data_IF_006009188638
#
_entry.id   IF_006009188638
#
_cell.length_a   1.000
_cell.length_b   1.000
_cell.length_c   1.000
_cell.angle_alpha   90.00
_cell.angle_beta   90.00
_cell.angle_gamma   90.00
#
_symmetry.space_group_name_H-M   'P 1'
#
loop_
_entity.id
_entity.type
_entity.pdbx_description
1 polymer ?
#
# COMPACT_ATOMS: atom_id res chain seq x y z
N UNK A 1 7.02 -34.66 -28.98
CA UNK A 1 6.80 -33.33 -28.78
C UNK A 1 6.52 -33.08 -27.42
N UNK A 2 7.69 -32.51 -26.94
CA UNK A 2 7.85 -31.80 -24.90
C UNK A 2 6.32 -31.34 -25.14
N UNK A 3 5.56 -31.34 -23.81
CA UNK A 3 4.36 -30.15 -23.70
C UNK A 3 5.02 -29.06 -23.60
N UNK A 4 4.79 -27.96 -23.83
CA UNK A 4 5.08 -26.54 -24.08
C UNK A 4 5.09 -26.34 -22.34
N UNK A 5 5.92 -26.00 -21.49
CA UNK A 5 5.82 -26.18 -20.20
C UNK A 5 5.36 -24.90 -19.99
N UNK A 6 3.64 -24.17 -19.82
CA UNK A 6 3.16 -23.35 -19.66
C UNK A 6 4.49 -22.46 -18.32
N UNK A 7 4.82 -21.28 -19.01
CA UNK A 7 5.65 -20.61 -17.81
C UNK A 7 4.81 -20.37 -16.43
N UNK A 8 5.25 -20.54 -15.63
CA UNK A 8 4.66 -20.43 -14.22
C UNK A 8 5.46 -19.16 -13.27
N UNK A 9 5.01 -18.34 -12.81
CA UNK A 9 5.63 -17.58 -11.85
C UNK A 9 4.58 -17.29 -10.39
N UNK A 10 5.29 -18.63 -9.73
CA UNK A 10 4.55 -18.71 -8.55
C UNK A 10 5.23 -18.03 -7.38
N UNK A 11 4.58 -17.46 -6.37
CA UNK A 11 5.11 -16.95 -4.69
C UNK A 11 3.91 -17.92 -3.67
N UNK A 12 4.93 -18.46 -2.95
CA UNK A 12 4.58 -19.09 -1.77
C UNK A 12 4.16 -18.00 -0.54
N UNK A 13 3.09 -17.97 -0.21
CA UNK A 13 2.22 -16.85 0.93
C UNK A 13 2.88 -17.91 2.23
N UNK A 14 2.54 -16.59 3.23
CA UNK A 14 2.71 -17.22 4.79
C UNK A 14 1.79 -18.24 5.35
N UNK A 15 0.31 -18.73 4.55
CA UNK A 15 0.00 -19.71 4.29
C UNK A 15 0.37 -21.02 4.23
N UNK A 16 1.09 -20.90 3.48
CA UNK A 16 1.75 -22.10 2.29
C UNK A 16 1.23 -22.59 1.14
N UNK A 17 -0.17 -21.78 0.66
CA UNK A 17 -0.58 -21.50 -0.52
C UNK A 17 0.60 -20.91 -1.63
N UNK A 18 0.38 -21.66 -2.73
CA UNK A 18 0.72 -20.74 -3.93
C UNK A 18 0.31 -19.56 -5.03
N UNK A 19 0.08 -18.85 -5.36
CA UNK A 19 0.08 -17.85 -6.49
C UNK A 19 0.71 -17.95 -7.16
N UNK A 20 0.18 -18.28 -8.48
CA UNK A 20 0.58 -17.86 -10.17
C UNK A 20 0.19 -16.41 -10.25
N UNK A 21 1.16 -15.60 -9.98
CA UNK A 21 1.13 -14.06 -10.76
C UNK A 21 0.99 -13.88 -12.33
N UNK A 22 1.24 -14.89 -12.83
CA UNK A 22 0.62 -14.94 -14.03
C UNK A 22 -0.83 -15.29 -14.12
N UNK A 23 -1.75 -16.03 -13.85
CA UNK A 23 -2.94 -16.10 -13.46
C UNK A 23 -3.54 -16.38 -12.12
N UNK A 24 -3.12 -14.85 -11.49
CA UNK A 24 -3.77 -15.17 -10.17
C UNK A 24 -5.28 -15.39 -10.23
N UNK A 25 -5.61 -15.65 -8.79
CA UNK A 25 -7.37 -16.44 -8.44
C UNK A 25 -8.06 -15.32 -7.13
N UNK A 26 -9.16 -14.77 -7.17
CA UNK A 26 -9.83 -14.63 -6.09
C UNK A 26 -9.46 -14.88 -5.05
N UNK A 27 -9.52 -16.90 -5.19
CA UNK A 27 -10.18 -17.56 -3.97
C UNK A 27 -8.54 -17.98 -3.34
N UNK A 28 -7.19 -17.67 -3.88
CA UNK A 28 -5.89 -17.72 -3.30
C UNK A 28 -5.41 -16.39 -2.77
N UNK A 29 -6.67 -15.46 -2.38
CA UNK A 29 -6.27 -14.01 -1.63
C UNK A 29 -6.46 -14.20 -0.34
N UNK A 30 -6.01 -14.35 0.92
CA UNK A 30 -5.75 -14.21 1.81
C UNK A 30 -5.72 -12.84 2.65
N UNK A 31 -6.50 -12.55 3.43
CA UNK A 31 -6.55 -11.30 4.09
C UNK A 31 -5.26 -11.34 5.32
N UNK A 32 -4.83 -12.66 6.00
CA UNK A 32 -3.97 -12.94 6.45
C UNK A 32 -2.53 -12.99 5.92
N UNK A 33 -2.05 -13.65 4.73
CA UNK A 33 -1.08 -13.15 3.82
C UNK A 33 -0.81 -12.15 3.50
N UNK A 34 -1.86 -10.55 3.14
CA UNK A 34 -1.47 -9.88 3.02
C UNK A 34 -0.64 -9.03 4.26
N UNK A 35 -1.79 -9.12 5.30
CA UNK A 35 -1.12 -8.32 6.45
C UNK A 35 0.38 -8.85 6.74
N UNK A 36 0.36 -10.17 6.64
CA UNK A 36 1.87 -10.52 7.26
C UNK A 36 3.22 -10.28 6.44
N UNK A 37 2.26 -10.86 4.66
CA UNK A 37 3.60 -10.04 4.14
C UNK A 37 4.01 -8.29 4.46
N UNK A 38 3.08 -7.30 4.09
CA UNK A 38 3.12 -6.18 4.24
C UNK A 38 3.91 -5.62 5.71
N UNK A 39 3.29 -6.26 6.64
CA UNK A 39 4.14 -6.59 8.00
C UNK A 39 5.88 -6.39 8.52
N UNK A 40 6.21 -7.47 7.03
CA UNK A 40 7.69 -7.73 7.34
C UNK A 40 8.31 -6.74 5.94
N UNK A 41 7.40 -5.90 4.98
CA UNK A 41 8.07 -5.57 3.91
C UNK A 41 8.35 -3.77 4.76
N UNK A 42 9.69 -3.29 4.58
CA UNK A 42 10.29 -2.38 4.77
C UNK A 42 10.14 -0.87 3.70
N UNK A 43 9.27 -0.25 4.23
CA UNK A 43 9.03 1.13 2.64
C UNK A 43 10.22 1.80 2.90
N UNK A 44 10.53 2.55 1.70
CA UNK A 44 12.11 3.46 1.36
C UNK A 44 12.79 2.28 1.31
N UNK A 45 12.21 1.29 0.71
CA UNK A 45 13.75 0.32 1.32
C UNK A 45 14.30 -0.07 2.10
N UNK A 46 14.15 0.06 2.88
CA UNK A 46 14.59 0.13 4.98
C UNK A 46 15.51 1.27 4.92
N UNK A 47 15.29 2.92 4.38
CA UNK A 47 16.20 3.53 4.60
C UNK A 47 15.48 4.09 5.79
N UNK A 48 14.88 4.38 6.33
CA UNK A 48 14.00 4.82 7.56
C UNK A 48 14.96 4.75 8.40
N UNK A 49 15.03 5.61 9.88
CA UNK A 49 15.84 5.38 11.11
C UNK A 49 15.70 3.82 11.72
N UNK A 50 14.56 3.68 11.39
CA UNK A 50 13.74 2.48 11.86
C UNK A 50 13.06 1.69 11.27
N UNK A 51 12.89 0.39 11.76
CA UNK A 51 11.63 -0.41 10.39
C UNK A 51 10.73 0.76 10.64
N UNK A 52 9.80 0.22 9.44
CA UNK A 52 8.54 1.51 9.29
C UNK A 52 8.19 0.32 7.99
N UNK A 53 6.82 -0.45 8.60
CA UNK A 53 6.69 -1.49 7.51
C UNK A 53 5.48 -0.55 6.71
N UNK A 54 5.17 -1.13 5.04
CA UNK A 54 3.82 -1.14 4.23
C UNK A 54 1.96 -1.71 5.22
N UNK A 55 2.44 -2.35 5.92
CA UNK A 55 1.37 -2.47 6.83
C UNK A 55 0.69 -1.29 7.82
N UNK A 56 1.58 -0.81 8.14
CA UNK A 56 1.33 0.37 9.35
C UNK A 56 1.12 1.70 7.80
N UNK A 57 1.74 1.88 7.41
CA UNK A 57 1.50 2.33 6.28
C UNK A 57 0.08 2.68 6.07
N UNK A 58 -0.59 1.41 5.54
CA UNK A 58 -1.97 1.46 4.84
C UNK A 58 -2.78 1.53 6.11
N UNK A 59 -2.62 1.37 7.00
CA UNK A 59 -3.28 1.30 8.20
C UNK A 59 -3.35 2.77 8.45
N UNK A 60 -2.53 3.67 8.28
CA UNK A 60 -2.62 4.98 8.63
C UNK A 60 -3.17 5.58 7.41
N UNK A 61 -2.63 5.16 6.55
CA UNK A 61 -3.57 5.99 4.90
C UNK A 61 -5.11 5.97 5.46
N UNK A 62 -5.74 4.37 5.79
CA UNK A 62 -7.21 4.26 5.95
C UNK A 62 -7.81 5.49 7.14
N UNK A 63 -7.29 5.88 7.90
CA UNK A 63 -7.63 6.63 8.89
C UNK A 63 -7.44 8.18 8.52
N UNK A 64 -6.86 8.53 7.52
CA UNK A 64 -6.65 9.89 6.98
C UNK A 64 -8.80 9.62 6.27
N UNK A 65 -9.22 10.82 6.60
CA UNK A 65 -10.81 11.04 6.20
C UNK A 65 -11.42 9.64 6.12
N UNK A 66 -12.22 9.02 6.85
CA UNK A 66 -11.93 7.50 7.27
C UNK A 66 -13.54 7.16 6.79
N UNK A 67 -14.40 8.33 6.46
CA UNK A 67 -15.57 8.13 6.40
C UNK A 67 -15.77 7.81 4.29
N UNK A 68 -14.64 7.64 3.67
CA UNK A 68 -14.26 7.87 2.22
C UNK A 68 -13.35 6.58 2.06
N UNK A 69 -13.80 5.54 1.53
CA UNK A 69 -12.87 4.59 1.29
C UNK A 69 -11.93 3.76 1.90
N UNK A 70 -11.91 3.73 2.96
CA UNK A 70 -11.07 3.51 3.78
C UNK A 70 -10.81 2.02 3.95
N UNK A 71 -11.54 1.46 3.03
CA UNK A 71 -11.48 -0.10 2.78
C UNK A 71 -10.25 0.04 1.85
N UNK A 72 -10.12 0.42 0.68
CA UNK A 72 -9.88 0.93 -0.12
C UNK A 72 -8.25 1.63 -0.06
N UNK A 73 -8.20 2.56 0.41
CA UNK A 73 -7.25 3.36 1.52
C UNK A 73 -6.46 1.93 2.52
N UNK A 74 -6.87 0.97 2.84
CA UNK A 74 -6.21 0.23 3.53
C UNK A 74 -5.30 -1.13 2.86
N UNK A 75 -6.09 -1.42 1.53
CA UNK A 75 -5.45 -2.29 0.63
C UNK A 75 -5.01 -1.72 -0.62
N UNK A 76 -4.56 -0.39 -0.91
CA UNK A 76 -4.11 0.34 -1.97
C UNK A 76 -2.84 -0.18 -2.31
N UNK A 77 -1.87 -0.92 -1.31
CA UNK A 77 -0.55 -1.13 -1.64
C UNK A 77 -0.30 -2.85 -1.41
N UNK A 78 -2.45 -3.85 -1.05
CA UNK A 78 -1.94 -4.95 -0.82
C UNK A 78 -1.20 -5.82 -2.18
N UNK A 79 -1.29 -5.47 -3.11
CA UNK A 79 -0.66 -5.55 -4.09
C UNK A 79 1.41 -6.25 -4.07
N UNK A 80 1.61 -5.09 -3.29
CA UNK A 80 3.38 -5.42 -3.00
C UNK A 80 3.50 -6.79 -1.89
N UNK A 81 2.48 -7.39 -1.15
CA UNK A 81 2.45 -8.52 -0.30
C UNK A 81 2.87 -9.52 -1.53
N UNK A 82 2.86 -9.54 -3.15
CA UNK A 82 3.24 -10.32 -3.92
C UNK A 82 4.47 -10.03 -4.70
N UNK A 83 4.29 -8.28 -4.97
CA UNK A 83 5.50 -8.24 -6.22
C UNK A 83 6.20 -7.59 -5.14
N UNK A 84 6.38 -7.68 -3.64
CA UNK A 84 7.26 -6.17 -3.17
C UNK A 84 7.10 -4.68 -3.20
N UNK A 85 7.59 -3.91 -2.48
CA UNK A 85 7.44 -2.67 -2.33
C UNK A 85 8.57 -1.72 -3.31
N UNK A 86 8.44 -1.64 -4.33
CA UNK A 86 9.19 -1.13 -4.98
C UNK A 86 9.26 0.44 -5.23
N UNK A 87 9.95 1.29 -5.42
CA UNK A 87 10.03 2.60 -5.09
C UNK A 87 9.63 3.43 -6.77
N UNK A 88 8.71 4.68 -6.34
CA UNK A 88 8.15 5.04 -7.82
C UNK A 88 9.64 5.08 -8.88
N UNK A 89 10.95 5.30 -8.46
CA UNK A 89 11.73 6.09 -9.54
C UNK A 89 11.87 4.79 -10.62
N UNK A 90 12.45 3.63 -9.45
CA UNK A 90 12.27 2.46 -10.49
C UNK A 90 11.08 1.61 -10.94
N UNK A 91 9.59 1.72 -10.54
CA UNK A 91 8.71 1.13 -11.42
C UNK A 91 8.35 2.06 -12.88
N UNK A 92 8.80 3.30 -12.86
CA UNK A 92 8.90 3.91 -14.07
C UNK A 92 9.42 3.38 -14.94
N UNK A 93 11.11 2.69 -14.90
CA UNK A 93 12.12 2.01 -15.52
C UNK A 93 11.59 0.27 -16.24
N UNK A 94 9.90 -0.17 -15.72
CA UNK A 94 9.77 -1.36 -15.66
C UNK A 94 8.52 -1.55 -16.17
N UNK A 95 7.81 -0.76 -17.39
CA UNK A 95 6.59 -1.05 -17.46
C UNK A 95 5.21 -2.16 -17.28
N UNK A 96 6.03 -3.43 -17.28
CA UNK A 96 5.76 -4.49 -17.01
C UNK A 96 5.22 -5.49 -15.80
N UNK A 97 5.99 -4.19 -14.44
CA UNK A 97 5.64 -4.52 -12.85
C UNK A 97 4.30 -3.70 -12.80
N UNK A 98 4.05 -2.41 -13.39
CA UNK A 98 2.85 -1.74 -13.17
C UNK A 98 1.61 -2.64 -13.91
N UNK A 99 1.59 -3.19 -14.62
CA UNK A 99 0.65 -3.99 -15.69
C UNK A 99 0.61 -5.89 -14.51
N UNK A 100 1.82 -5.81 -14.23
CA UNK A 100 1.49 -6.81 -13.20
C UNK A 100 0.58 -6.01 -11.80
N UNK A 101 0.80 -5.40 -11.01
CA UNK A 101 0.29 -4.56 -9.99
C UNK A 101 -1.09 -4.90 -10.10
N UNK A 102 -1.27 -4.06 -11.42
CA UNK A 102 -2.85 -3.68 -11.94
C UNK A 102 -3.40 -5.51 -11.90
N UNK A 103 -2.81 -5.98 -12.60
CA UNK A 103 -3.54 -7.41 -12.40
C UNK A 103 -3.73 -7.98 -10.93
N UNK A 104 -2.59 -7.75 -10.09
CA UNK A 104 -3.02 -8.12 -8.86
C UNK A 104 -4.32 -7.61 -8.04
N UNK A 105 -4.18 -6.46 -8.32
CA UNK A 105 -4.85 -5.44 -7.89
C UNK A 105 -6.32 -5.26 -8.17
N UNK A 106 -6.97 -5.82 -9.90
CA UNK A 106 -7.96 -6.36 -9.95
C UNK A 106 -8.41 -7.57 -9.47
N UNK A 107 -7.81 -8.66 -8.91
CA UNK A 107 -8.29 -9.88 -8.32
C UNK A 107 -8.61 -9.65 -6.64
N UNK A 108 -7.55 -8.86 -6.13
CA UNK A 108 -8.19 -8.53 -4.61
C UNK A 108 -9.27 -7.53 -4.88
N UNK A 109 -9.69 -6.82 -5.84
CA UNK A 109 -10.69 -6.17 -5.65
C UNK A 109 -11.71 -6.68 -5.97
N UNK A 110 -11.43 -7.81 -6.93
CA UNK A 110 -12.89 -9.08 -6.73
C UNK A 110 -12.73 -10.04 -5.29
N UNK A 111 -11.59 -10.25 -4.84
CA UNK A 111 -11.76 -11.07 -3.23
C UNK A 111 -12.53 -10.85 -2.60
N UNK A 112 -12.52 -8.68 -2.18
CA UNK A 112 -12.54 -8.15 -1.39
C UNK A 112 -14.14 -7.11 -1.72
N UNK A 113 -14.32 -7.68 -2.88
CA UNK A 113 -15.68 -6.76 -2.94
C UNK A 113 -15.43 -5.55 -3.71
N UNK A 114 -13.89 -4.90 -3.93
CA UNK A 114 -13.99 -3.51 -3.95
C UNK A 114 -14.21 -2.83 -5.55
N UNK A 115 -14.04 -1.74 -5.78
CA UNK A 115 -14.14 -0.87 -7.16
C UNK A 115 -12.82 -1.15 -7.88
N UNK A 116 -12.81 -2.23 -9.07
CA UNK A 116 -11.72 -2.19 -10.15
C UNK A 116 -10.83 -0.90 -10.24
N UNK A 117 -10.09 -0.55 -10.28
CA UNK A 117 -8.87 0.43 -10.15
C UNK A 117 -8.95 0.81 -8.83
N UNK A 118 -9.32 0.72 -7.82
CA UNK A 118 -9.56 1.64 -6.23
C UNK A 118 -8.22 1.87 -5.94
N UNK A 119 -7.08 1.39 -6.26
CA UNK A 119 -5.79 1.74 -5.68
C UNK A 119 -5.59 3.26 -6.40
N UNK A 120 -6.10 3.31 -7.86
CA UNK A 120 -5.73 4.66 -8.33
C UNK A 120 -7.23 5.72 -8.20
N UNK A 121 -7.98 5.43 -7.32
CA UNK A 121 -8.78 6.65 -7.35
C UNK A 121 -7.95 7.96 -6.25
N UNK A 122 -8.43 8.88 -7.21
CA UNK A 122 -8.02 10.05 -6.37
C UNK A 122 -7.74 10.25 -5.04
N UNK A 123 -8.99 9.70 -4.01
CA UNK A 123 -8.59 10.02 -2.97
C UNK A 123 -7.85 9.44 -2.10
N UNK A 124 -7.98 7.70 -2.55
CA UNK A 124 -6.96 6.69 -2.43
C UNK A 124 -6.06 7.19 -1.94
N UNK A 125 -5.06 7.98 -3.85
CA UNK A 125 -3.99 8.34 -3.70
C UNK A 125 -3.45 10.05 -3.06
N UNK A 126 -4.45 10.87 -2.45
CA UNK A 126 -4.34 11.69 -1.80
C UNK A 126 -3.98 11.14 -0.30
N UNK A 127 -4.44 10.31 0.10
CA UNK A 127 -4.31 9.71 1.20
C UNK A 127 -3.07 9.00 1.24
N UNK A 128 -2.52 7.91 0.38
CA UNK A 128 -0.97 7.79 0.52
C UNK A 128 0.14 9.25 0.37
N UNK A 129 -0.41 10.02 -0.56
CA UNK A 129 0.35 11.19 -0.42
C UNK A 129 0.72 11.86 0.82
N UNK A 130 -0.42 11.71 1.36
CA UNK A 130 -0.05 12.80 2.83
C UNK A 130 1.03 11.70 3.42
N UNK A 131 0.46 10.62 3.65
CA UNK A 131 1.11 9.71 4.53
C UNK A 131 2.49 9.64 3.99
N UNK A 132 2.83 9.78 3.04
CA UNK A 132 4.20 9.42 1.97
C UNK A 132 4.94 10.97 2.53
N UNK A 133 4.66 12.53 2.52
CA UNK A 133 5.14 13.56 2.86
C UNK A 133 5.02 13.41 4.35
N UNK A 134 4.30 12.86 5.44
CA UNK A 134 4.43 12.53 7.10
C UNK A 134 5.72 11.68 7.29
N UNK A 135 5.80 10.36 6.61
CA UNK A 135 6.65 9.42 6.78
C UNK A 135 8.32 10.04 6.14
N UNK A 136 8.19 10.98 5.18
CA UNK A 136 9.65 11.51 4.73
C UNK A 136 10.02 12.82 5.64
N UNK A 137 9.17 13.41 6.72
CA UNK A 137 9.78 14.14 7.14
C UNK A 137 9.97 13.36 8.75
N UNK A 138 9.26 12.43 9.23
CA UNK A 138 9.33 11.66 10.47
C UNK A 138 10.72 11.02 10.22
N UNK A 139 10.84 10.14 9.24
CA UNK A 139 11.43 9.09 9.25
C UNK A 139 12.65 8.58 8.44
N UNK A 140 13.13 10.00 7.62
CA UNK A 140 14.05 9.97 6.78
C UNK A 140 14.85 11.65 6.89
N UNK A 141 16.05 10.84 6.26
CA UNK A 141 16.84 12.11 7.19
C UNK A 141 17.24 13.17 6.16
N UNK A 142 17.16 14.83 7.25
CA UNK A 142 16.64 16.03 6.14
C UNK A 142 17.81 16.38 5.12
N UNK A 143 17.46 16.55 4.10
CA UNK A 143 18.83 16.56 2.85
C UNK A 143 18.55 18.26 2.64
N UNK A 144 19.33 18.81 1.97
CA UNK A 144 19.73 20.44 1.32
C UNK A 144 18.76 20.24 0.37
N UNK A 145 19.01 19.28 -0.48
CA UNK A 145 18.11 18.36 -1.92
C UNK A 145 16.77 18.18 -2.12
N UNK A 146 16.15 18.00 -0.60
CA UNK A 146 15.16 17.73 -0.61
C UNK A 146 13.69 18.64 -1.45
N UNK A 147 14.04 19.43 -1.37
CA UNK A 147 13.13 20.78 -2.83
C UNK A 147 13.50 20.32 -3.83
N UNK A 148 14.37 19.99 -4.59
CA UNK A 148 14.30 19.60 -5.82
C UNK A 148 14.31 18.25 -5.63
N UNK A 149 14.79 17.12 -5.49
CA UNK A 149 14.12 15.62 -5.36
C UNK A 149 12.74 15.32 -5.02
N UNK A 150 12.15 16.26 -3.87
CA UNK A 150 10.96 15.90 -3.85
C UNK A 150 9.55 17.15 -4.65
N UNK A 151 10.26 18.23 -5.20
CA UNK A 151 9.40 18.89 -5.72
C UNK A 151 8.45 18.37 -7.20
N UNK A 152 8.34 16.82 -7.36
CA UNK A 152 7.54 16.65 -8.03
C UNK A 152 6.03 16.18 -7.02
N UNK A 153 6.35 15.62 -5.71
CA UNK A 153 5.29 15.00 -4.86
C UNK A 153 4.76 16.15 -4.50
N UNK A 154 5.61 17.36 -4.21
CA UNK A 154 5.17 18.85 -3.58
C UNK A 154 3.79 19.40 -4.59
N UNK A 155 4.14 18.90 -6.37
CA UNK A 155 3.81 19.39 -7.33
C UNK A 155 2.35 18.67 -7.01
N UNK A 156 2.83 17.30 -7.28
CA UNK A 156 1.58 16.32 -7.25
C UNK A 156 0.89 16.17 -6.04
N UNK A 157 0.93 16.80 -4.83
CA UNK A 157 0.43 17.27 -3.47
C UNK A 157 -0.76 18.60 -3.68
N UNK A 158 -0.43 19.51 -4.29
CA UNK A 158 -0.71 21.29 -4.73
C UNK A 158 -1.98 20.49 -5.82
N UNK A 159 -1.61 19.71 -6.73
CA UNK A 159 -2.49 19.54 -7.88
C UNK A 159 -4.06 18.79 -7.42
N UNK A 160 -3.45 17.68 -6.34
CA UNK A 160 -4.62 17.58 -5.04
C UNK A 160 -5.59 18.60 -4.94
N UNK A 161 -5.20 19.71 -4.48
CA UNK A 161 -5.76 20.95 -3.67
C UNK A 161 -5.00 21.43 -2.22
N UNK A 162 -3.61 20.73 -2.06
CA UNK A 162 -3.59 21.20 -0.79
C UNK A 162 -2.15 22.47 -0.64
N UNK A 163 -2.30 22.89 0.24
CA UNK A 163 -1.07 23.79 0.47
C UNK A 163 -0.02 23.02 0.80
N UNK A 164 1.50 23.96 0.39
CA UNK A 164 2.17 23.34 0.67
C UNK A 164 3.00 23.31 2.03
N UNK A 165 2.29 24.70 2.67
CA UNK A 165 2.44 24.74 3.89
C UNK A 165 1.64 24.10 5.27
N UNK A 166 0.71 22.96 4.50
CA UNK A 166 -0.21 22.24 5.27
C UNK A 166 0.42 21.85 6.44
N UNK A 167 0.49 22.09 7.93
CA UNK A 167 0.98 21.69 8.69
C UNK A 167 0.96 19.96 8.92
N UNK A 168 1.71 19.35 9.03
CA UNK A 168 1.66 18.03 9.02
C UNK A 168 0.74 17.42 10.35
N UNK A 169 0.77 18.07 11.50
CA UNK A 169 0.56 18.27 12.90
C UNK A 169 -0.82 18.53 12.63
N UNK A 170 -1.65 19.11 11.52
CA UNK A 170 -3.14 19.46 11.11
C UNK A 170 -3.40 18.35 11.19
N UNK A 171 -2.64 17.57 10.06
CA UNK A 171 -3.48 15.78 9.73
C UNK A 171 -3.83 15.07 11.01
N UNK A 172 -3.45 15.01 12.14
CA UNK A 172 -3.56 14.12 13.00
C UNK A 172 -2.79 13.23 13.31
N UNK A 173 -1.44 13.53 12.70
CA UNK A 173 -0.47 11.82 13.03
C UNK A 173 0.21 13.01 13.87
N UNK A 174 -0.14 12.46 15.28
CA UNK A 174 0.81 12.35 16.63
C UNK A 174 2.08 11.79 16.12
N UNK A 175 3.16 12.45 16.64
CA UNK A 175 4.69 11.80 16.66
C UNK A 175 4.89 10.00 15.99
N UNK A 176 5.06 10.01 14.41
CA UNK A 176 5.14 9.07 14.07
C UNK A 176 5.73 7.78 14.41
N UNK A 177 5.83 6.75 15.48
CA UNK A 177 6.06 6.25 16.08
C UNK A 177 6.54 4.76 15.29
N UNK A 178 7.12 4.06 15.02
CA UNK A 178 7.19 2.85 14.32
C UNK A 178 6.93 1.79 14.79
N UNK A 179 5.98 1.00 14.50
CA UNK A 179 5.58 -0.60 15.28
C UNK A 179 6.29 -1.58 14.65
N UNK A 180 6.34 -2.32 15.34
CA UNK A 180 6.98 -3.40 15.17
C UNK A 180 6.32 -4.64 14.10
N UNK A 181 6.38 -5.40 13.38
CA UNK A 181 5.80 -6.17 12.25
C UNK A 181 4.70 -6.94 13.14
N UNK A 182 4.63 -7.68 14.32
CA UNK A 182 3.92 -8.08 14.75
C UNK A 182 2.65 -7.30 15.17
N UNK A 183 2.74 -6.23 15.92
CA UNK A 183 1.88 -4.96 15.92
C UNK A 183 1.18 -4.91 14.82
N UNK A 184 1.59 -3.83 14.04
CA UNK A 184 1.32 -3.48 12.68
C UNK A 184 0.94 -5.02 11.30
N UNK A 185 0.69 -5.99 11.97
CA UNK A 185 0.33 -7.31 11.24
C UNK A 185 -1.22 -7.01 12.37
N UNK A 186 -1.18 -7.28 13.30
CA UNK A 186 -2.59 -7.44 14.52
C UNK A 186 -3.28 -6.30 13.83
N UNK A 187 -2.84 -4.65 13.80
CA UNK A 187 -3.40 -3.27 13.84
C UNK A 187 -4.11 -3.13 12.00
N UNK A 188 -3.49 -4.27 11.04
CA UNK A 188 -3.94 -4.05 9.81
C UNK A 188 -4.77 -5.26 10.06
N UNK A 189 -5.21 -6.48 10.55
CA UNK A 189 -5.75 -7.24 10.37
C UNK A 189 -7.21 -6.87 10.99
N UNK A 190 -7.29 -6.12 12.33
CA UNK A 190 -8.27 -5.47 13.38
C UNK A 190 -9.23 -4.22 12.16
N UNK A 191 -8.11 -3.30 11.49
CA UNK A 191 -8.27 -2.25 10.72
C UNK A 191 -9.30 -2.92 9.68
N UNK A 192 -9.17 -3.92 9.32
CA UNK A 192 -9.74 -4.67 7.85
C UNK A 192 -11.01 -5.22 8.34
N UNK A 193 -11.11 -5.74 9.79
CA UNK A 193 -12.34 -6.55 10.21
C UNK A 193 -13.12 -5.45 10.51
N UNK A 194 -12.81 -4.18 10.83
CA UNK A 194 -13.81 -2.81 11.17
C UNK A 194 -14.45 -2.67 10.27
N UNK A 195 -13.72 -2.09 9.10
CA UNK A 195 -13.95 -2.05 7.30
C UNK A 195 -14.47 -2.59 6.53
N UNK A 196 -14.29 -4.03 6.70
CA UNK A 196 -15.42 -4.90 6.24
C UNK A 196 -16.79 -5.23 6.12
N UNK A 197 -16.62 -5.35 8.13
CA UNK A 197 -17.59 -5.61 8.25
C UNK A 197 -18.79 -4.55 8.02
N UNK A 198 -18.54 -3.96 8.28
CA UNK A 198 -18.88 -2.19 7.93
C UNK A 198 -19.41 -2.18 6.71
N UNK A 199 -18.80 -2.74 5.78
CA UNK A 199 -19.55 -2.66 3.80
C UNK A 199 -20.20 -3.48 3.58
N UNK A 200 -20.17 -5.10 4.78
CA UNK A 200 -21.66 -5.53 4.12
C UNK A 200 -22.65 -5.53 4.61
N UNK A 201 -22.66 -4.28 5.96
CA UNK A 201 -24.16 -3.93 6.34
C UNK A 201 -24.67 -2.65 5.49
N UNK A 202 -24.15 -2.09 4.36
CA UNK A 202 -24.30 -0.86 3.75
C UNK A 202 -25.08 -1.68 2.13
N UNK A 203 -25.14 -3.16 1.81
CA UNK A 203 -25.36 -3.94 1.09
C UNK A 203 -26.86 -4.37 1.09
#
# INVERSE_FOLDING_TARGET
MSPATTQRATVQTSSGRYIDLLDPKPADILIEDIAHALSNIARFNGHTHQFYSVAQHCVLCSGINPDKLALEKLLHDATEAYVGDMVTPIKNLFPGYRTMEDKIAGVIAQAFGLNRGFHHDPEVKRSDLIMLLVEKHALLQANPEDQIEWARIYQDFERLGFDRQLPLDQIGCEPLIPWQPVQAKQAFLDRFGQLYSASWCKK
#
